data_IF_187535709679
#
_entry.id   IF_187535709679
#
_cell.length_a   1.000
_cell.length_b   1.000
_cell.length_c   1.000
_cell.angle_alpha   90.00
_cell.angle_beta   90.00
_cell.angle_gamma   90.00
#
_symmetry.space_group_name_H-M   'P 1'
#
loop_
_entity.id
_entity.type
_entity.pdbx_description
1 polymer ?
#
# COMPACT_ATOMS: atom_id res chain seq x y z
N UNK A 1 1.78 -3.32 21.99
CA UNK A 1 1.28 -3.16 20.41
C UNK A 1 2.74 -3.51 19.53
N UNK A 2 2.26 -4.37 18.41
CA UNK A 2 3.09 -5.41 18.14
C UNK A 2 3.76 -4.31 16.76
N UNK A 3 4.58 -4.21 16.65
CA UNK A 3 5.40 -3.01 15.20
C UNK A 3 5.32 -3.88 14.14
N UNK A 4 4.00 -3.53 13.75
CA UNK A 4 3.92 -3.82 12.54
C UNK A 4 3.80 -2.96 11.18
N UNK A 5 3.82 -2.96 9.84
CA UNK A 5 3.35 -2.30 8.86
C UNK A 5 1.97 -1.05 9.31
N UNK A 6 2.59 0.23 8.23
CA UNK A 6 0.72 0.59 8.63
C UNK A 6 0.22 -0.09 7.22
N UNK A 7 -1.01 -0.82 7.31
CA UNK A 7 -1.91 -1.24 6.14
C UNK A 7 -1.79 -0.01 4.96
N UNK A 8 -1.75 -0.20 3.60
CA UNK A 8 -1.72 0.60 2.97
C UNK A 8 -3.03 0.06 2.00
N UNK A 9 -3.90 1.34 1.95
CA UNK A 9 -4.96 1.33 0.85
C UNK A 9 -5.14 2.67 0.10
N UNK A 10 -5.18 2.21 -1.32
CA UNK A 10 -4.93 2.97 -2.11
C UNK A 10 -6.28 3.50 -2.40
N UNK A 11 -7.28 3.06 -2.04
CA UNK A 11 -8.77 3.82 -2.08
C UNK A 11 -9.46 4.28 -1.08
N UNK A 12 -8.33 4.31 0.35
CA UNK A 12 -9.05 5.25 1.17
C UNK A 12 -9.06 7.23 0.61
N UNK A 13 -10.22 7.61 1.04
CA UNK A 13 -10.87 8.38 0.78
C UNK A 13 -10.65 9.77 1.78
N UNK A 14 -9.73 10.91 1.27
CA UNK A 14 -10.03 12.00 1.71
C UNK A 14 -10.82 12.23 2.65
N UNK A 15 -11.37 13.44 3.54
CA UNK A 15 -11.95 14.33 4.08
C UNK A 15 -12.55 15.11 3.15
N UNK A 16 -11.80 15.98 2.05
CA UNK A 16 -12.15 16.60 1.30
C UNK A 16 -11.93 16.69 -0.17
N UNK A 17 -12.46 16.90 -1.34
CA UNK A 17 -12.07 16.61 -2.33
C UNK A 17 -10.67 16.85 -3.25
N UNK A 18 -10.20 16.34 -3.80
CA UNK A 18 -10.22 15.34 -5.05
C UNK A 18 -10.18 14.14 -4.35
N UNK A 19 -10.62 12.86 -4.58
CA UNK A 19 -10.27 11.44 -4.43
C UNK A 19 -9.20 11.20 -4.98
N UNK A 20 -7.88 10.58 -4.43
CA UNK A 20 -6.83 10.11 -4.89
C UNK A 20 -6.84 9.25 -6.86
N UNK A 21 -8.11 8.43 -6.39
CA UNK A 21 -8.50 8.14 -7.61
C UNK A 21 -8.70 8.92 -8.63
N UNK A 22 -9.17 10.47 -8.41
CA UNK A 22 -9.84 11.09 -9.39
C UNK A 22 -8.32 12.27 -9.65
N UNK A 23 -7.34 11.80 -9.21
CA UNK A 23 -6.19 12.68 -9.69
C UNK A 23 -5.76 12.28 -11.03
N UNK A 24 -5.78 11.34 -11.79
CA UNK A 24 -5.64 10.85 -12.99
C UNK A 24 -6.75 10.30 -13.56
N UNK A 25 -6.46 9.70 -14.98
CA UNK A 25 -8.02 9.97 -15.95
C UNK A 25 -7.90 7.84 -15.33
N UNK A 26 -8.60 7.91 -15.78
CA UNK A 26 -9.35 6.00 -14.97
C UNK A 26 -8.22 5.07 -16.02
N UNK A 27 -7.68 4.97 -17.20
CA UNK A 27 -6.85 4.49 -18.18
C UNK A 27 -5.26 5.02 -18.23
N UNK A 28 -5.21 5.58 -16.54
CA UNK A 28 -3.62 5.68 -16.48
C UNK A 28 -3.11 4.34 -16.04
N UNK A 29 -1.49 3.79 -16.73
CA UNK A 29 -0.64 2.67 -16.56
C UNK A 29 -0.58 2.70 -14.64
N UNK A 30 -0.68 3.56 -13.97
CA UNK A 30 -0.83 3.59 -12.57
C UNK A 30 -1.49 2.74 -11.73
N UNK A 31 -2.63 2.70 -12.39
CA UNK A 31 -3.49 1.20 -11.82
C UNK A 31 -3.46 0.24 -12.20
N UNK A 32 -3.45 -0.10 -13.99
CA UNK A 32 -2.61 -1.04 -13.85
C UNK A 32 -1.32 -2.08 -12.97
N UNK A 33 -0.95 -0.95 -12.17
CA UNK A 33 0.68 -1.52 -11.82
C UNK A 33 0.00 -1.30 -10.24
N UNK A 34 -1.01 -0.77 -9.79
CA UNK A 34 -1.34 -1.05 -8.67
C UNK A 34 -1.75 -2.37 -8.49
N UNK A 35 -2.95 -2.83 -9.59
CA UNK A 35 -4.16 -4.08 -9.32
C UNK A 35 -2.06 -5.12 -9.60
N UNK A 36 -1.13 -4.99 -10.52
CA UNK A 36 -0.38 -6.00 -10.85
C UNK A 36 0.31 -5.94 -9.47
N UNK A 37 0.90 -5.34 -8.50
CA UNK A 37 1.92 -4.72 -7.74
C UNK A 37 1.46 -5.54 -6.28
N UNK A 38 -0.36 -5.40 -6.17
CA UNK A 38 -1.13 -5.74 -4.95
C UNK A 38 -1.17 -7.83 -5.05
N UNK A 39 -1.16 -8.19 -6.63
CA UNK A 39 -0.57 -9.93 -7.07
C UNK A 39 0.63 -10.19 -6.37
N UNK A 40 1.57 -9.59 -6.26
CA UNK A 40 2.92 -10.07 -6.15
C UNK A 40 2.88 -10.59 -4.53
N UNK A 41 3.31 -11.90 -4.62
CA UNK A 41 3.66 -11.97 -2.82
C UNK A 41 5.37 -11.43 -2.92
N UNK A 42 5.42 -10.65 -2.28
CA UNK A 42 6.46 -9.79 -0.83
C UNK A 42 6.76 -10.35 0.31
N UNK A 43 5.89 -11.45 0.90
CA UNK A 43 6.19 -11.86 2.00
C UNK A 43 7.81 -12.21 2.55
N UNK A 44 8.65 -12.89 1.30
CA UNK A 44 9.90 -13.26 1.93
C UNK A 44 10.77 -11.79 2.37
N UNK A 45 10.37 -10.73 1.55
CA UNK A 45 11.16 -9.38 2.02
C UNK A 45 10.45 -8.81 3.24
N UNK A 46 9.35 -9.22 3.15
CA UNK A 46 8.45 -8.27 5.16
C UNK A 46 8.62 -9.27 6.38
N UNK A 47 9.15 -10.38 5.57
CA UNK A 47 8.99 -10.90 6.77
C UNK A 47 10.13 -10.67 7.75
N UNK A 48 11.00 -10.34 6.76
CA UNK A 48 12.80 -10.55 7.83
C UNK A 48 12.11 -9.00 9.02
N UNK A 49 11.37 -8.22 8.63
CA UNK A 49 11.28 -7.22 9.60
C UNK A 49 10.05 -7.36 10.48
N UNK A 50 9.50 -8.23 10.14
CA UNK A 50 8.34 -8.45 11.47
C UNK A 50 8.83 -9.06 12.38
N UNK A 51 9.65 -10.52 11.75
CA UNK A 51 10.79 -10.42 12.87
C UNK A 51 11.22 -9.88 13.60
N UNK A 52 12.41 -9.06 12.89
CA UNK A 52 13.15 -7.94 13.80
C UNK A 52 12.83 -7.21 14.82
N UNK A 53 12.42 -7.49 16.39
CA UNK A 53 12.08 -6.76 17.58
C UNK A 53 13.07 -5.25 17.36
N UNK A 54 13.38 -4.29 16.55
CA UNK A 54 14.19 -3.12 16.56
C UNK A 54 13.51 -1.97 16.70
N UNK A 55 14.24 -1.63 18.64
CA UNK A 55 13.54 -0.66 19.26
C UNK A 55 12.37 -0.68 20.50
N UNK A 56 13.18 -0.83 21.58
CA UNK A 56 12.78 -0.52 22.78
C UNK A 56 13.30 0.40 23.26
#
# INVERSE_FOLDING_TARGET
MSKTYRPWNPNQQYLLPPSVQDWLPENDMVYFLLDTVNELDISAITQKYEREKRGF
#
